data_IF_799071740409
#
_entry.id   IF_799071740409
#
_cell.length_a   1.000
_cell.length_b   1.000
_cell.length_c   1.000
_cell.angle_alpha   90.00
_cell.angle_beta   90.00
_cell.angle_gamma   90.00
#
_symmetry.space_group_name_H-M   'P 1'
#
loop_
_entity.id
_entity.type
_entity.pdbx_description
1 polymer ?
#
# COMPACT_ATOMS: atom_id res chain seq x y z
N UNK A 1 -7.92 -1.93 17.07
CA UNK A 1 -8.76 -1.55 16.39
C UNK A 1 -8.71 -0.61 15.15
N UNK A 2 -9.39 0.55 14.27
CA UNK A 2 -8.60 1.17 13.13
C UNK A 2 -7.95 2.15 13.82
N UNK A 3 -6.53 2.22 13.18
CA UNK A 3 -5.20 2.79 12.75
C UNK A 3 -4.32 2.44 14.05
N UNK A 4 -4.57 0.78 14.68
CA UNK A 4 -3.61 0.31 15.26
C UNK A 4 -2.88 -0.30 15.23
N UNK A 5 -2.32 -0.54 13.67
CA UNK A 5 -1.38 -1.51 13.25
C UNK A 5 -0.01 -0.66 12.76
N UNK A 6 1.28 -0.83 13.51
CA UNK A 6 1.94 -0.02 13.14
C UNK A 6 2.63 -0.25 11.19
N UNK A 7 2.32 -1.94 11.28
CA UNK A 7 3.03 -1.88 9.91
C UNK A 7 1.36 -3.10 9.18
N UNK A 8 1.40 -3.25 7.91
CA UNK A 8 0.39 -3.92 7.53
C UNK A 8 1.30 -4.39 5.84
N UNK A 9 1.32 -5.44 5.54
CA UNK A 9 1.82 -6.07 4.48
C UNK A 9 1.00 -6.68 3.48
N UNK A 10 0.81 -6.05 2.10
CA UNK A 10 -0.27 -6.95 0.98
C UNK A 10 0.55 -7.30 -0.02
N UNK A 11 0.08 -8.43 0.10
CA UNK A 11 1.15 -8.92 -1.12
C UNK A 11 -0.05 -10.25 -1.65
N UNK A 12 -1.26 -9.69 -2.23
CA UNK A 12 -2.19 -10.58 -3.29
C UNK A 12 -1.65 -11.57 -4.19
N UNK A 13 -2.35 -12.72 -4.70
CA UNK A 13 -2.06 -12.96 -5.97
C UNK A 13 -2.48 -12.00 -7.24
N UNK A 14 -1.35 -11.37 -8.42
CA UNK A 14 -1.67 -11.09 -9.47
C UNK A 14 -3.22 -10.69 -9.66
N UNK A 15 -3.38 -11.39 -10.04
CA UNK A 15 -4.84 -12.23 -11.33
C UNK A 15 -5.75 -12.18 -10.21
N UNK A 16 -5.44 -11.95 -8.84
CA UNK A 16 -6.89 -12.21 -7.80
C UNK A 16 -7.64 -10.67 -8.13
N UNK A 17 -7.72 -9.81 -8.27
CA UNK A 17 -8.52 -8.43 -8.07
C UNK A 17 -8.56 -8.12 -7.06
N UNK A 18 -7.79 -8.36 -5.88
CA UNK A 18 -7.65 -7.91 -4.48
C UNK A 18 -7.42 -6.85 -4.21
N UNK A 19 -6.43 -6.14 -4.98
CA UNK A 19 -5.99 -4.98 -4.99
C UNK A 19 -6.65 -3.23 -4.41
N UNK A 20 -7.68 -3.59 -5.61
CA UNK A 20 -8.76 -2.24 -5.10
C UNK A 20 -9.45 -2.53 -4.05
N UNK A 21 -9.76 -3.44 -2.90
CA UNK A 21 -10.07 -3.69 -2.06
C UNK A 21 -9.17 -3.86 -0.50
N UNK A 22 -8.11 -4.42 -1.23
CA UNK A 22 -7.00 -4.60 -0.13
C UNK A 22 -5.94 -3.25 0.88
N UNK A 23 -6.02 -1.77 -0.39
CA UNK A 23 -5.42 -0.70 -0.60
C UNK A 23 -6.05 0.36 0.29
N UNK A 24 -7.19 0.23 0.33
CA UNK A 24 -7.91 1.18 0.94
C UNK A 24 -8.81 1.04 2.53
N UNK A 25 -8.40 -0.84 2.81
CA UNK A 25 -8.64 -1.37 3.72
C UNK A 25 -7.23 -1.04 5.03
N UNK A 26 -6.26 -1.43 3.95
CA UNK A 26 -4.78 -1.13 5.16
C UNK A 26 -4.73 0.05 5.41
N UNK A 27 -5.10 1.34 4.39
CA UNK A 27 -5.13 2.94 5.08
C UNK A 27 -5.77 2.72 6.17
N UNK A 28 -6.94 2.37 6.53
CA UNK A 28 -8.05 2.42 7.24
C UNK A 28 -6.79 1.74 9.05
N UNK A 29 -6.64 0.65 8.53
CA UNK A 29 -6.12 0.18 9.75
C UNK A 29 -4.63 0.48 10.11
N UNK A 30 -3.67 1.15 9.27
CA UNK A 30 -2.64 1.40 10.00
C UNK A 30 -2.78 2.44 10.45
N UNK A 31 -1.56 2.81 12.00
CA UNK A 31 -1.26 3.84 12.47
C UNK A 31 -1.25 5.02 11.71
N UNK A 32 -1.07 6.63 11.93
CA UNK A 32 -1.31 7.79 11.76
C UNK A 32 0.34 7.88 11.52
N UNK A 33 1.50 7.20 12.47
CA UNK A 33 3.07 6.81 11.77
C UNK A 33 3.62 5.66 11.59
N UNK A 34 2.38 4.60 10.68
CA UNK A 34 2.56 3.29 10.46
C UNK A 34 3.12 3.39 9.21
N UNK A 35 3.27 2.18 8.32
CA UNK A 35 3.93 1.56 7.56
C UNK A 35 2.96 0.61 6.64
N UNK A 36 3.08 0.58 4.59
CA UNK A 36 1.92 -0.39 4.48
C UNK A 36 3.08 -0.79 3.37
N UNK A 37 3.60 -2.23 3.16
CA UNK A 37 4.48 -2.91 2.35
C UNK A 37 3.50 -3.42 1.41
N UNK A 38 3.35 -3.09 0.25
CA UNK A 38 2.82 -3.27 -1.08
C UNK A 38 3.58 -4.14 -1.96
N UNK A 39 3.09 -5.35 -1.92
CA UNK A 39 3.70 -6.00 -3.72
C UNK A 39 2.98 -6.12 -4.94
N UNK A 40 2.91 -5.48 -5.77
CA UNK A 40 2.20 -5.21 -7.22
C UNK A 40 2.63 -5.63 -7.93
N UNK A 41 1.92 -6.44 -9.23
CA UNK A 41 1.76 -6.65 -10.55
C UNK A 41 2.67 -5.07 -11.78
N UNK A 42 2.17 -3.79 -11.07
CA UNK A 42 2.59 -2.77 -11.32
C UNK A 42 3.16 -1.76 -10.53
N UNK A 43 3.90 -0.40 -10.64
CA UNK A 43 3.50 0.51 -10.41
C UNK A 43 2.38 1.56 -9.98
N UNK A 44 2.16 1.97 -8.75
CA UNK A 44 0.93 2.50 -8.06
C UNK A 44 1.81 4.29 -8.46
N UNK A 45 0.83 4.83 -9.36
CA UNK A 45 1.00 6.66 -9.12
C UNK A 45 0.68 7.41 -8.25
N UNK A 46 1.31 8.50 -7.86
CA UNK A 46 1.36 9.23 -6.60
C UNK A 46 -0.10 9.61 -6.81
N UNK A 47 -0.66 9.87 -7.96
CA UNK A 47 -2.21 10.35 -7.96
C UNK A 47 -3.06 8.79 -7.17
N UNK A 48 -2.60 8.27 -7.53
CA UNK A 48 -3.38 6.44 -7.48
C UNK A 48 -3.47 6.09 -6.09
N UNK A 49 -2.23 6.49 -5.49
CA UNK A 49 -1.83 6.71 -4.09
C UNK A 49 -2.38 7.53 -3.07
N UNK A 50 -2.58 8.63 -3.98
CA UNK A 50 -2.94 9.56 -3.08
C UNK A 50 -4.89 9.47 -2.69
N UNK A 51 -5.66 9.08 -3.57
CA UNK A 51 -6.58 8.69 -3.92
C UNK A 51 -7.42 7.77 -2.84
N UNK A 52 -6.35 7.28 -2.30
CA UNK A 52 -6.08 6.14 -0.79
C UNK A 52 -5.85 6.99 0.20
N UNK A 53 -5.96 7.99 0.30
CA UNK A 53 -4.82 8.64 1.42
C UNK A 53 -3.67 8.35 2.14
N UNK A 54 -2.98 7.67 0.54
CA UNK A 54 -1.49 6.66 1.08
C UNK A 54 -0.84 7.77 -0.12
N UNK A 55 0.71 8.27 0.69
CA UNK A 55 2.03 8.08 -0.36
C UNK A 55 2.89 7.25 -0.65
N UNK A 56 3.49 7.56 -1.50
CA UNK A 56 4.99 6.07 -1.45
C UNK A 56 6.36 7.52 -0.50
N UNK A 57 6.44 6.57 0.24
CA UNK A 57 7.72 6.56 0.98
C UNK A 57 9.08 5.71 0.33
N UNK A 58 8.98 4.83 0.55
CA UNK A 58 10.15 4.37 -0.97
C UNK A 58 9.70 3.01 -2.30
N UNK A 59 10.23 3.29 -3.10
CA UNK A 59 9.67 2.23 -4.23
C UNK A 59 10.72 1.60 -4.65
N UNK A 60 10.75 0.08 -4.88
CA UNK A 60 11.94 -0.51 -5.48
C UNK A 60 10.97 -1.32 -6.41
N UNK A 61 11.64 -1.84 -7.78
CA UNK A 61 11.80 -2.87 -8.56
C UNK A 61 12.73 -4.22 -8.89
N UNK A 62 12.17 -5.48 -8.46
CA UNK A 62 12.34 -6.43 -8.36
C UNK A 62 12.03 -7.62 -9.36
N UNK A 63 12.51 -7.95 -10.55
CA UNK A 63 11.98 -8.37 -11.94
C UNK A 63 10.49 -8.13 -12.27
N UNK A 64 9.73 -8.84 -11.84
CA UNK A 64 8.47 -7.90 -12.24
C UNK A 64 7.56 -7.56 -11.06
N UNK A 65 8.26 -7.84 -9.62
CA UNK A 65 7.51 -7.51 -8.57
C UNK A 65 7.92 -5.52 -8.62
N UNK A 66 6.72 -4.82 -8.62
CA UNK A 66 6.71 -3.85 -8.09
C UNK A 66 6.21 -3.52 -6.21
N UNK A 67 7.66 -3.51 -5.52
CA UNK A 67 7.47 -3.14 -4.24
C UNK A 67 7.05 -1.67 -3.59
N UNK A 68 6.47 -1.75 -2.64
CA UNK A 68 6.35 -0.16 -2.58
C UNK A 68 6.22 -0.13 -0.87
N UNK A 69 7.07 0.66 -0.12
CA UNK A 69 6.67 1.03 0.70
C UNK A 69 5.87 2.29 1.14
N UNK A 70 4.50 2.58 1.83
CA UNK A 70 3.21 3.33 1.91
C UNK A 70 3.29 4.14 3.12
N UNK A 71 3.33 5.43 3.54
CA UNK A 71 2.63 5.55 4.63
C UNK A 71 1.17 7.18 4.70
N UNK A 72 0.68 7.07 5.16
CA UNK A 72 -0.51 7.67 5.51
C UNK A 72 -0.37 9.14 4.74
N UNK A 73 -1.10 10.22 3.67
CA UNK A 73 -1.12 11.10 3.38
C UNK A 73 -1.27 12.21 4.69
N UNK A 74 -0.31 13.23 4.85
CA UNK A 74 -0.44 14.09 6.11
C UNK A 74 -1.68 15.02 5.74
#
# INVERSE_FOLDING_TARGET
GAGSMNVVFIDPPFDSGLFDAALPAAARAVAADGFIYLEAPRKYSDDELLATGLVAHRYLKAGAVHAHLLQRAA
#
